data_IF_384424861860
#
_entry.id   IF_384424861860
#
_cell.length_a   1.000
_cell.length_b   1.000
_cell.length_c   1.000
_cell.angle_alpha   90.00
_cell.angle_beta   90.00
_cell.angle_gamma   90.00
#
_symmetry.space_group_name_H-M   'P 1'
#
loop_
_entity.id
_entity.type
_entity.pdbx_description
1 polymer ?
#
# COMPACT_ATOMS: atom_id res chain seq x y z
N UNK A 1 12.31 -8.45 2.88
CA UNK A 1 13.51 -6.77 1.91
C UNK A 1 12.73 -7.18 0.68
N UNK A 2 12.45 -6.21 0.15
CA UNK A 2 12.42 -5.99 -1.20
C UNK A 2 13.43 -6.67 -2.16
N UNK A 3 12.74 -7.49 -3.40
CA UNK A 3 13.54 -8.15 -4.45
C UNK A 3 13.99 -7.36 -5.31
N UNK A 4 15.23 -6.72 -5.30
CA UNK A 4 16.07 -5.82 -6.02
C UNK A 4 16.83 -6.54 -7.54
N UNK A 5 16.47 -7.44 -7.96
CA UNK A 5 16.99 -8.63 -8.75
C UNK A 5 17.41 -8.34 -10.31
N UNK A 6 16.62 -7.67 -10.67
CA UNK A 6 16.57 -6.81 -11.79
C UNK A 6 17.62 -5.47 -12.18
N UNK A 7 17.95 -5.25 -10.99
CA UNK A 7 18.61 -4.10 -11.49
C UNK A 7 20.02 -4.28 -11.55
N UNK A 8 20.02 -3.38 -12.90
CA UNK A 8 21.58 -3.67 -13.90
C UNK A 8 22.76 -1.97 -12.89
N UNK A 9 23.25 -2.46 -11.78
CA UNK A 9 24.06 -1.55 -11.02
C UNK A 9 25.16 -0.95 -12.31
N UNK A 10 25.57 -1.49 -13.42
CA UNK A 10 26.65 -0.83 -14.83
C UNK A 10 25.67 0.41 -15.36
N UNK A 11 25.02 0.05 -15.30
CA UNK A 11 23.98 1.25 -16.26
C UNK A 11 23.20 2.55 -15.12
N UNK A 12 23.44 4.06 -16.04
CA UNK A 12 23.19 5.29 -15.11
C UNK A 12 22.35 5.09 -14.40
N UNK A 13 20.82 4.48 -14.92
CA UNK A 13 19.47 4.22 -14.34
C UNK A 13 19.61 3.49 -13.10
N UNK A 14 20.35 2.44 -13.17
CA UNK A 14 20.89 1.51 -12.04
C UNK A 14 21.25 2.03 -10.87
N UNK A 15 22.33 2.76 -11.14
CA UNK A 15 22.88 3.57 -9.88
C UNK A 15 22.41 4.32 -9.63
N UNK A 16 21.47 5.37 -10.37
CA UNK A 16 20.62 6.23 -9.76
C UNK A 16 20.09 5.66 -8.67
N UNK A 17 19.00 4.38 -9.04
CA UNK A 17 17.73 3.57 -8.71
C UNK A 17 18.54 3.29 -6.85
N UNK A 18 19.30 2.36 -6.97
CA UNK A 18 20.60 2.02 -5.86
C UNK A 18 20.61 3.35 -4.86
N UNK A 19 21.16 4.90 -5.33
CA UNK A 19 21.51 5.53 -4.90
C UNK A 19 20.27 5.88 -3.77
N UNK A 20 19.13 6.05 -4.80
CA UNK A 20 17.65 6.44 -4.36
C UNK A 20 17.19 5.76 -3.56
N UNK A 21 17.28 4.05 -3.55
CA UNK A 21 16.86 3.40 -2.61
C UNK A 21 17.42 3.37 -1.09
N UNK A 22 19.03 3.45 -1.59
CA UNK A 22 19.86 3.73 -0.08
C UNK A 22 19.48 5.10 1.00
N UNK A 23 19.08 6.22 0.02
CA UNK A 23 18.76 7.67 0.83
C UNK A 23 17.14 7.61 1.65
N UNK A 24 16.77 6.54 0.36
CA UNK A 24 14.86 5.94 0.91
C UNK A 24 15.21 5.49 2.51
N UNK A 25 16.04 4.35 2.26
CA UNK A 25 16.13 3.52 3.59
C UNK A 25 16.63 4.33 4.53
N UNK A 26 17.83 5.20 4.42
CA UNK A 26 18.07 5.88 5.78
C UNK A 26 17.22 7.09 6.29
N UNK A 27 16.43 7.47 4.95
CA UNK A 27 14.91 8.48 5.86
C UNK A 27 14.02 7.54 6.28
N UNK A 28 13.74 6.48 6.09
CA UNK A 28 12.68 5.79 6.78
C UNK A 28 13.50 5.13 8.25
N UNK A 29 14.46 4.84 8.21
CA UNK A 29 14.98 4.57 9.74
C UNK A 29 14.87 5.75 10.35
N UNK A 30 15.39 6.89 9.96
CA UNK A 30 15.17 7.95 10.70
C UNK A 30 13.69 8.37 11.76
N UNK A 31 12.43 8.33 10.09
CA UNK A 31 11.49 9.16 10.72
C UNK A 31 10.25 7.66 11.27
N UNK A 32 10.69 6.60 10.62
CA UNK A 32 9.66 5.14 11.16
C UNK A 32 10.33 4.53 12.28
N UNK A 33 8.89 4.39 13.07
CA UNK A 33 9.39 3.33 14.05
C UNK A 33 10.62 2.33 13.85
N UNK A 34 11.25 1.17 14.54
CA UNK A 34 11.47 -0.08 13.63
C UNK A 34 11.00 -1.11 13.83
N UNK A 35 10.80 -2.15 13.44
CA UNK A 35 9.40 -3.15 13.02
C UNK A 35 10.23 -4.25 13.45
N UNK A 36 9.87 -4.65 14.56
CA UNK A 36 9.95 -6.17 15.25
C UNK A 36 8.77 -7.02 15.14
N UNK A 37 9.35 -8.20 15.28
CA UNK A 37 8.90 -9.23 14.88
C UNK A 37 7.16 -9.23 15.74
N UNK A 38 7.27 -9.13 17.44
CA UNK A 38 6.82 -9.66 18.45
C UNK A 38 5.96 -8.45 19.09
N UNK A 39 6.76 -7.30 18.92
CA UNK A 39 6.23 -6.41 19.70
C UNK A 39 5.82 -5.20 19.49
N UNK A 40 5.85 -4.74 18.01
CA UNK A 40 5.50 -3.89 17.70
C UNK A 40 4.17 -3.97 16.24
N UNK A 41 3.64 -3.20 16.03
CA UNK A 41 2.81 -3.62 14.47
C UNK A 41 2.26 -2.15 14.29
N UNK A 42 3.26 -1.93 12.88
CA UNK A 42 3.10 -0.69 12.24
C UNK A 42 2.43 -0.43 11.07
N UNK A 43 1.19 0.09 11.03
CA UNK A 43 0.10 0.26 10.24
C UNK A 43 0.46 1.79 9.50
N UNK A 44 0.08 2.03 8.20
CA UNK A 44 0.10 2.86 7.37
C UNK A 44 -1.11 2.80 6.07
N UNK A 45 -1.60 3.98 6.03
CA UNK A 45 -2.26 4.42 4.63
C UNK A 45 -1.79 5.44 4.18
N UNK A 46 -1.62 4.96 2.56
CA UNK A 46 -1.08 5.56 1.64
C UNK A 46 -2.09 5.67 0.08
N UNK A 47 -2.87 6.85 0.28
CA UNK A 47 -3.26 7.34 -1.26
C UNK A 47 -2.26 7.21 -2.56
N UNK A 48 -2.45 6.59 -3.37
CA UNK A 48 -1.32 6.34 -4.35
C UNK A 48 -1.78 7.01 -5.66
N UNK A 49 -2.07 8.20 -5.82
CA UNK A 49 -2.59 8.97 -7.31
C UNK A 49 -1.75 8.30 -8.43
N UNK A 50 -3.14 7.54 -8.93
CA UNK A 50 -2.56 7.47 -10.61
C UNK A 50 -2.13 6.27 -10.39
N UNK A 51 -1.80 4.65 -9.00
CA UNK A 51 -1.52 4.20 -9.08
C UNK A 51 -0.77 3.28 -10.24
N UNK A 52 -2.20 2.97 -11.67
CA UNK A 52 -2.35 2.25 -12.74
C UNK A 52 -2.55 3.57 -13.87
N UNK A 53 -2.11 4.43 -14.23
CA UNK A 53 -2.51 5.21 -15.33
C UNK A 53 -1.87 4.99 -16.50
N UNK A 54 -2.15 5.26 -17.32
CA UNK A 54 -1.45 4.40 -18.35
C UNK A 54 -1.19 5.89 -19.07
N UNK A 55 -1.88 6.90 -18.83
CA UNK A 55 -1.31 8.20 -19.32
C UNK A 55 -0.01 8.75 -19.62
N UNK A 56 1.04 8.37 -18.61
CA UNK A 56 2.32 8.29 -18.73
C UNK A 56 3.22 7.12 -19.25
N UNK A 57 2.40 6.07 -19.29
CA UNK A 57 3.32 4.95 -19.98
C UNK A 57 3.08 3.62 -18.69
N UNK A 58 3.55 2.79 -19.24
CA UNK A 58 4.08 1.45 -17.97
C UNK A 58 4.79 2.29 -16.91
N UNK A 59 5.02 1.91 -15.74
CA UNK A 59 5.01 2.76 -14.32
C UNK A 59 6.67 2.37 -14.70
N UNK A 60 7.74 3.16 -14.51
CA UNK A 60 9.12 2.67 -14.49
C UNK A 60 9.28 1.38 -13.22
N UNK A 61 9.50 0.37 -13.60
CA UNK A 61 10.70 -0.20 -12.37
C UNK A 61 11.16 0.07 -11.65
N UNK A 62 11.78 1.58 -11.47
CA UNK A 62 12.40 2.12 -10.43
C UNK A 62 11.21 2.93 -9.76
N UNK A 63 10.11 2.72 -10.32
CA UNK A 63 9.09 3.72 -9.29
C UNK A 63 8.43 2.39 -8.11
N UNK A 64 8.34 1.63 -8.55
CA UNK A 64 8.20 0.22 -7.98
C UNK A 64 9.16 -0.30 -6.96
N UNK A 65 10.21 -0.22 -7.28
CA UNK A 65 10.99 -0.25 -5.94
C UNK A 65 11.17 0.70 -5.05
N UNK A 66 10.68 1.61 -5.19
CA UNK A 66 10.54 2.68 -3.83
C UNK A 66 9.21 2.71 -3.49
N UNK A 67 8.19 2.28 -4.18
CA UNK A 67 6.99 1.91 -3.64
C UNK A 67 7.28 0.53 -2.57
N UNK A 68 7.82 -0.67 -2.91
CA UNK A 68 8.40 -1.12 -2.23
C UNK A 68 9.14 -1.28 -0.93
N UNK A 69 10.30 -0.39 -1.01
CA UNK A 69 11.08 0.03 0.06
C UNK A 69 9.80 0.72 0.95
N UNK A 70 8.99 1.71 0.59
CA UNK A 70 8.30 2.13 1.76
C UNK A 70 7.43 1.17 2.18
N UNK A 71 6.53 0.64 1.53
CA UNK A 71 5.81 -0.77 2.14
C UNK A 71 6.11 -1.53 2.74
N UNK A 72 7.53 -1.83 2.85
CA UNK A 72 8.32 -2.61 3.52
C UNK A 72 8.85 -2.35 5.18
N UNK A 73 8.70 -0.91 5.20
CA UNK A 73 9.27 -0.48 6.22
C UNK A 73 7.70 -0.59 7.72
N UNK A 74 6.53 -0.80 6.68
CA UNK A 74 5.43 -1.47 7.48
C UNK A 74 5.13 -2.74 7.73
N UNK A 75 3.96 -3.41 8.75
CA UNK A 75 3.75 -4.59 8.68
C UNK A 75 2.46 -4.84 8.12
N UNK A 76 1.64 -3.31 7.74
CA UNK A 76 0.14 -3.65 7.38
C UNK A 76 0.10 -2.52 6.47
N UNK A 77 -0.14 -1.77 5.12
CA UNK A 77 -0.08 -0.74 4.80
C UNK A 77 -1.78 -0.79 3.72
N UNK A 78 -2.71 -0.13 3.74
CA UNK A 78 -3.84 0.39 3.69
C UNK A 78 -3.64 1.37 2.04
N UNK A 79 -3.67 0.81 0.91
CA UNK A 79 -3.37 1.59 -0.30
C UNK A 79 -4.53 2.09 -0.96
N UNK A 80 -4.70 3.05 -1.37
CA UNK A 80 -6.28 3.63 -1.71
C UNK A 80 -6.31 4.16 -3.85
N UNK A 81 -7.22 4.24 -4.15
CA UNK A 81 -6.91 4.89 -5.56
C UNK A 81 -6.44 3.31 -6.71
N UNK A 82 -6.97 2.36 -6.51
CA UNK A 82 -6.11 0.97 -6.66
C UNK A 82 -7.70 0.80 -8.11
N UNK A 83 -6.41 0.96 -9.66
CA UNK A 83 -7.73 0.23 -10.48
C UNK A 83 -8.37 -0.53 -10.68
N UNK A 84 -8.93 -0.59 -11.70
CA UNK A 84 -9.48 -2.64 -12.29
C UNK A 84 -8.42 -3.29 -12.57
N UNK A 85 -7.16 -2.33 -13.57
CA UNK A 85 -5.86 -3.06 -13.85
C UNK A 85 -4.98 -3.34 -12.47
N UNK A 86 -5.01 -4.76 -12.42
CA UNK A 86 -3.84 -5.24 -11.18
C UNK A 86 -2.22 -5.32 -11.40
N UNK A 87 -1.75 -5.06 -12.69
CA UNK A 87 -1.12 -5.59 -13.31
C UNK A 87 0.50 -4.86 -12.58
N UNK A 88 0.34 -3.66 -11.99
CA UNK A 88 1.11 -2.76 -11.12
C UNK A 88 1.25 -3.41 -9.60
N UNK A 89 -0.31 -3.73 -9.25
CA UNK A 89 0.24 -4.56 -8.34
C UNK A 89 0.63 -5.75 -8.15
N UNK A 90 0.31 -6.19 -8.86
CA UNK A 90 1.10 -7.79 -8.94
C UNK A 90 2.65 -8.13 -9.48
N UNK A 91 3.37 -7.20 -10.04
CA UNK A 91 4.71 -6.34 -10.00
C UNK A 91 5.03 -5.78 -8.78
N UNK A 92 4.37 -4.57 -8.54
CA UNK A 92 4.59 -4.98 -6.75
C UNK A 92 4.96 -6.00 -5.97
N UNK A 93 3.91 -6.89 -5.69
CA UNK A 93 3.86 -7.80 -4.90
C UNK A 93 5.16 -8.65 -5.43
N UNK A 94 6.01 -8.77 -6.51
CA UNK A 94 6.96 -9.45 -6.98
C UNK A 94 7.78 -8.81 -6.57
N UNK A 95 7.90 -7.69 -6.53
CA UNK A 95 8.68 -6.90 -6.27
C UNK A 95 9.15 -6.91 -4.31
N UNK A 96 7.93 -6.75 -3.49
CA UNK A 96 7.69 -7.11 -1.98
C UNK A 96 8.10 -8.90 -1.61
N UNK A 97 8.22 -9.57 -2.77
CA UNK A 97 8.66 -11.26 -2.66
C UNK A 97 7.59 -12.01 -1.46
N UNK A 98 7.77 -13.09 -1.40
CA UNK A 98 6.87 -14.23 -0.73
C UNK A 98 6.34 -14.07 0.06
N UNK A 99 6.80 -13.08 1.34
CA UNK A 99 6.01 -12.63 3.02
C UNK A 99 5.38 -11.50 2.52
N UNK A 100 4.81 -11.17 1.33
CA UNK A 100 3.83 -10.62 1.18
C UNK A 100 2.47 -10.97 0.62
N UNK A 101 1.07 -10.46 1.40
CA UNK A 101 0.15 -10.58 0.45
C UNK A 101 -0.86 -9.73 0.68
N UNK A 102 -2.03 -9.96 0.00
CA UNK A 102 -2.50 -8.30 0.01
C UNK A 102 -4.44 -9.01 0.34
N UNK A 103 -5.35 -8.29 0.56
CA UNK A 103 -6.83 -8.26 0.42
C UNK A 103 -7.08 -7.03 0.07
N UNK A 104 -8.35 -7.36 -1.32
CA UNK A 104 -8.89 -5.89 -1.66
C UNK A 104 -10.33 -5.23 -0.98
N UNK A 105 -10.61 -4.78 -1.21
CA UNK A 105 -11.84 -4.05 -0.89
C UNK A 105 -12.83 -4.34 -1.91
N UNK A 106 -14.51 -4.69 -2.00
CA UNK A 106 -14.94 -4.87 -3.11
C UNK A 106 -15.04 -3.16 -4.14
N UNK A 107 -15.23 -3.07 -5.17
CA UNK A 107 -15.62 -1.80 -5.93
C UNK A 107 -16.04 -0.53 -5.48
N UNK A 108 -15.47 0.42 -4.87
CA UNK A 108 -16.20 1.59 -4.75
C UNK A 108 -17.41 2.11 -6.24
N UNK A 109 -18.32 1.92 -5.82
CA UNK A 109 -19.17 2.59 -7.06
C UNK A 109 -19.77 4.08 -6.76
N UNK A 110 -18.48 4.94 -6.90
CA UNK A 110 -18.48 6.44 -7.72
C UNK A 110 -19.48 6.24 -8.85
N UNK A 111 -20.55 7.60 -8.40
CA UNK A 111 -21.41 7.82 -10.00
C UNK A 111 -20.67 7.77 -11.40
N UNK A 112 -19.00 8.24 -11.01
CA UNK A 112 -18.48 8.75 -12.49
C UNK A 112 -17.72 7.49 -12.49
N UNK A 113 -17.35 6.22 -12.22
CA UNK A 113 -16.91 5.04 -12.88
C UNK A 113 -15.07 4.66 -13.14
N UNK A 114 -14.59 4.97 -11.92
CA UNK A 114 -12.91 4.40 -12.53
C UNK A 114 -12.98 3.04 -11.46
N UNK A 115 -13.96 2.38 -10.89
CA UNK A 115 -13.90 1.23 -10.31
C UNK A 115 -12.92 1.14 -9.45
N UNK A 116 -12.71 2.22 -8.56
CA UNK A 116 -11.54 2.18 -7.73
C UNK A 116 -11.79 1.26 -6.39
N UNK A 117 -10.43 0.72 -5.54
CA UNK A 117 -10.65 -0.25 -4.98
C UNK A 117 -9.38 0.31 -3.62
N UNK A 118 -10.02 -0.21 -2.48
CA UNK A 118 -8.70 -0.17 -1.80
C UNK A 118 -8.16 -1.71 -1.55
N UNK A 119 -6.93 -1.62 -1.51
CA UNK A 119 -5.68 -2.67 -0.74
C UNK A 119 -5.05 -2.86 0.52
N UNK A 120 -5.21 -3.84 1.46
CA UNK A 120 -4.67 -3.86 2.50
C UNK A 120 -3.38 -5.25 2.36
N UNK A 121 -2.44 -4.29 1.93
CA UNK A 121 -0.99 -4.89 1.80
C UNK A 121 -0.28 -5.32 3.09
N UNK A 122 -0.44 -6.21 3.50
CA UNK A 122 0.91 -6.98 4.63
C UNK A 122 1.94 -8.05 4.85
N UNK A 123 2.28 -8.05 5.62
CA UNK A 123 3.66 -8.99 5.84
C UNK A 123 2.94 -10.30 7.01
N UNK A 124 3.08 -11.76 6.00
CA UNK A 124 2.16 -12.73 5.83
C UNK A 124 3.13 -13.62 7.13
N UNK A 125 4.12 -13.15 7.50
CA UNK A 125 4.94 -13.35 8.87
C UNK A 125 4.27 -12.87 10.47
N UNK A 126 3.40 -11.76 10.13
CA UNK A 126 2.87 -11.52 11.43
C UNK A 126 1.99 -11.16 11.16
N UNK A 127 1.25 -11.07 10.27
CA UNK A 127 -0.08 -10.45 9.83
C UNK A 127 -1.01 -11.95 9.14
N UNK A 128 -2.33 -12.35 9.70
CA UNK A 128 -3.30 -13.24 9.49
C UNK A 128 -4.49 -13.01 9.11
N UNK A 129 -4.74 -12.23 8.43
CA UNK A 129 -6.10 -12.13 8.30
C UNK A 129 -7.24 -13.12 8.83
N UNK A 130 -8.14 -12.89 9.50
CA UNK A 130 -9.30 -14.18 9.94
C UNK A 130 -10.14 -13.89 8.66
N UNK A 131 -10.70 -15.05 8.78
CA UNK A 131 -10.90 -15.61 7.46
C UNK A 131 -12.92 -14.73 7.84
N UNK A 132 -13.52 -14.40 8.64
CA UNK A 132 -14.74 -12.84 8.50
C UNK A 132 -13.84 -11.46 8.47
N UNK A 133 -13.61 -10.78 7.60
CA UNK A 133 -13.57 -9.54 7.13
C UNK A 133 -15.21 -8.64 7.31
N UNK A 134 -15.86 -8.63 7.87
CA UNK A 134 -17.07 -7.95 8.26
C UNK A 134 -16.78 -5.92 8.32
N UNK A 135 -17.99 -5.70 7.53
CA UNK A 135 -17.84 -3.86 7.59
C UNK A 135 -18.28 -3.45 8.95
N UNK A 136 -17.97 -2.61 9.51
CA UNK A 136 -18.31 -2.09 10.85
C UNK A 136 -19.78 -1.08 10.19
N UNK A 137 -20.46 -1.83 10.17
CA UNK A 137 -21.72 -1.00 10.07
C UNK A 137 -22.14 0.23 11.61
N UNK A 138 -22.09 1.23 11.21
CA UNK A 138 -22.10 2.32 12.15
C UNK A 138 -23.33 2.41 12.56
N UNK A 139 -24.58 1.95 13.98
CA UNK A 139 -25.53 2.30 13.48
C UNK A 139 -25.70 4.04 13.94
N UNK A 140 -27.08 4.32 12.64
CA UNK A 140 -27.54 5.86 13.02
C UNK A 140 -27.31 6.29 14.10
N UNK A 141 -26.76 7.32 14.17
CA UNK A 141 -25.99 8.29 15.31
C UNK A 141 -27.76 8.49 15.82
N UNK A 142 -28.20 7.97 16.70
CA UNK A 142 -29.80 8.41 17.39
C UNK A 142 -29.87 10.30 17.43
N UNK A 143 -30.46 10.72 16.55
CA UNK A 143 -30.24 12.38 16.61
C UNK A 143 -31.33 12.47 17.99
N UNK A 144 -31.24 12.99 19.04
CA UNK A 144 -31.83 13.16 20.38
C UNK A 144 -32.55 14.20 19.81
N UNK A 145 -33.82 14.30 19.51
CA UNK A 145 -34.78 15.19 19.54
C UNK A 145 -35.24 16.21 20.65
N UNK A 146 -34.17 17.10 20.41
CA UNK A 146 -34.94 18.20 21.63
C UNK A 146 -35.82 19.18 21.06
N UNK A 147 -37.26 17.92 21.63
CA UNK A 147 -38.48 18.87 21.93
C UNK A 147 -38.16 20.23 22.70
N UNK A 148 -38.39 21.41 22.32
CA UNK A 148 -38.42 22.40 22.73
C UNK A 148 -39.39 23.08 22.08
N UNK A 149 -40.78 22.64 23.29
CA UNK A 149 -41.76 23.24 23.24
C UNK A 149 -41.53 24.77 23.33
N UNK A 150 -41.97 25.63 22.77
CA UNK A 150 -41.93 27.13 23.28
C UNK A 150 -43.19 27.68 21.76
#
# INVERSE_FOLDING_TARGET
>A
MPSYQPLDATTPAGKRTIERILALRKKIKAEVPGKTLNETLLLATWNIREFDSPAYGKRMTEALYYIAEIISAFDLVAVQEIREDLSALDDLMKVLGDHWDYMFSDVTEGSQGNKERTAFIYDTRKVNPAGLVGEIVFPPLEKKITDING
#
